data_IF_842468830131
#
_entry.id   IF_842468830131
#
_cell.length_a   1.000
_cell.length_b   1.000
_cell.length_c   1.000
_cell.angle_alpha   90.00
_cell.angle_beta   90.00
_cell.angle_gamma   90.00
#
_symmetry.space_group_name_H-M   'P 1'
#
loop_
_entity.id
_entity.type
_entity.pdbx_description
1 polymer ?
#
# COMPACT_ATOMS: atom_id res chain seq x y z
N UNK A 1 -7.73 -7.01 -22.24
CA UNK A 1 -8.91 -6.07 -22.07
C UNK A 1 -7.97 -5.11 -22.34
N UNK A 2 -8.55 -3.30 -22.39
CA UNK A 2 -7.84 -2.47 -21.97
C UNK A 2 -8.60 -1.83 -20.48
N UNK A 3 -8.06 -1.75 -19.35
CA UNK A 3 -8.38 -1.25 -18.03
C UNK A 3 -8.80 0.03 -18.25
N UNK A 4 -9.45 0.86 -19.02
CA UNK A 4 -9.79 2.42 -19.08
C UNK A 4 -10.27 2.80 -17.92
N UNK A 5 -10.08 3.94 -17.20
CA UNK A 5 -10.68 4.34 -15.84
C UNK A 5 -12.09 5.32 -16.85
N UNK A 6 -13.51 4.08 -16.49
CA UNK A 6 -14.64 5.12 -17.10
C UNK A 6 -15.09 6.20 -16.35
N UNK A 7 -15.55 6.91 -16.19
CA UNK A 7 -16.19 8.48 -15.41
C UNK A 7 -17.00 7.75 -14.52
N UNK A 8 -16.52 8.72 -13.51
CA UNK A 8 -17.03 8.55 -12.05
C UNK A 8 -18.51 8.53 -12.19
N UNK A 9 -18.80 8.15 -11.29
CA UNK A 9 -20.63 7.97 -10.75
C UNK A 9 -20.55 8.58 -9.55
N UNK A 10 -19.38 8.94 -8.78
CA UNK A 10 -19.35 9.55 -7.65
C UNK A 10 -19.67 10.99 -8.17
N UNK A 11 -20.37 11.82 -7.32
CA UNK A 11 -20.02 13.52 -7.78
C UNK A 11 -20.33 14.39 -6.67
N UNK A 12 -19.76 14.29 -5.93
CA UNK A 12 -19.67 14.75 -4.51
C UNK A 12 -18.37 15.59 -5.44
N UNK A 13 -18.40 16.46 -4.65
CA UNK A 13 -17.80 17.86 -4.70
C UNK A 13 -16.97 18.52 -3.08
N UNK A 14 -15.80 18.97 -2.71
CA UNK A 14 -15.74 19.50 -1.50
C UNK A 14 -15.16 20.76 -1.96
N UNK A 15 -15.01 21.79 -0.88
CA UNK A 15 -14.30 23.14 -0.86
C UNK A 15 -13.09 22.79 -0.50
N UNK A 16 -12.24 23.73 -0.66
CA UNK A 16 -10.38 23.88 -0.14
C UNK A 16 -10.64 24.56 1.58
N UNK A 17 -10.45 23.10 2.31
CA UNK A 17 -10.32 23.35 3.87
C UNK A 17 -9.22 24.10 4.36
N UNK A 18 -8.13 23.77 3.49
CA UNK A 18 -6.69 24.10 3.43
C UNK A 18 -6.04 22.82 4.10
N UNK A 19 -6.98 21.90 4.93
CA UNK A 19 -6.61 20.50 5.23
C UNK A 19 -6.19 19.87 4.61
N UNK A 20 -4.44 18.91 4.82
CA UNK A 20 -4.09 17.88 3.90
C UNK A 20 -4.35 16.52 4.77
N UNK A 21 -4.67 15.83 3.89
CA UNK A 21 -5.54 14.90 4.06
C UNK A 21 -4.38 13.39 3.57
N UNK A 22 -3.74 12.76 4.68
CA UNK A 22 -3.00 11.93 4.20
C UNK A 22 -3.57 10.23 4.13
N UNK A 23 -3.29 9.22 3.18
CA UNK A 23 -3.66 8.01 3.13
C UNK A 23 -2.88 7.54 3.22
N UNK A 24 -1.85 6.35 4.13
CA UNK A 24 -1.22 5.78 4.13
C UNK A 24 -1.61 3.92 4.03
N UNK A 25 -1.03 3.31 3.35
CA UNK A 25 -1.46 2.03 3.41
C UNK A 25 -0.59 0.88 3.96
N UNK A 26 -1.12 -0.41 4.13
CA UNK A 26 0.16 -0.80 4.88
C UNK A 26 0.18 -2.27 3.84
N UNK A 27 1.66 -2.26 4.34
CA UNK A 27 2.03 -4.11 3.15
C UNK A 27 1.46 -5.49 3.64
N UNK A 28 0.89 -5.90 3.29
CA UNK A 28 0.39 -7.17 3.53
C UNK A 28 0.22 -8.32 2.75
N UNK A 29 0.37 -8.43 1.73
CA UNK A 29 0.42 -9.32 0.68
C UNK A 29 -0.79 -9.60 -0.22
N UNK A 30 -1.90 -11.06 0.35
CA UNK A 30 -2.89 -10.99 -0.18
C UNK A 30 -4.09 -10.51 0.48
N UNK A 31 -3.75 -9.64 2.02
CA UNK A 31 -4.70 -9.16 2.98
C UNK A 31 -4.93 -8.01 2.52
N UNK A 32 -4.59 -7.00 1.82
CA UNK A 32 -4.89 -5.81 0.70
C UNK A 32 -6.55 -6.13 0.52
N UNK A 33 -7.28 -7.20 0.32
CA UNK A 33 -8.53 -7.26 0.42
C UNK A 33 -9.29 -6.48 1.56
N UNK A 34 -8.56 -6.98 2.63
CA UNK A 34 -9.15 -6.17 4.27
C UNK A 34 -9.17 -4.66 3.83
N UNK A 35 -8.03 -4.02 3.26
CA UNK A 35 -7.74 -2.34 3.24
C UNK A 35 -8.83 -2.18 2.26
N UNK A 36 -9.26 -2.73 0.71
CA UNK A 36 -10.08 -2.18 0.00
C UNK A 36 -11.46 -2.64 0.91
N UNK A 37 -11.91 -3.59 1.82
CA UNK A 37 -13.52 -3.61 2.30
C UNK A 37 -13.45 -2.28 3.05
N UNK A 38 -12.19 -1.66 3.62
CA UNK A 38 -12.14 -0.17 4.59
C UNK A 38 -12.29 0.67 3.67
N UNK A 39 -11.73 0.81 2.32
CA UNK A 39 -11.46 1.91 1.54
C UNK A 39 -12.89 2.24 0.79
N UNK A 40 -13.86 1.14 0.51
CA UNK A 40 -15.21 0.73 0.30
C UNK A 40 -15.92 1.90 0.80
N UNK A 41 -15.88 1.76 2.33
CA UNK A 41 -17.13 2.40 2.87
C UNK A 41 -16.69 3.90 3.07
N UNK A 42 -15.34 4.12 3.26
CA UNK A 42 -14.59 5.56 2.94
C UNK A 42 -14.87 6.00 1.43
N UNK A 43 -14.66 5.60 0.37
CA UNK A 43 -15.17 6.00 -0.90
C UNK A 43 -16.53 6.06 -0.94
N UNK A 44 -17.53 5.46 -0.30
CA UNK A 44 -19.14 5.30 -0.43
C UNK A 44 -19.30 6.57 0.85
N UNK A 45 -18.69 6.85 1.69
CA UNK A 45 -19.43 7.74 2.43
C UNK A 45 -18.61 9.51 2.61
N UNK A 46 -17.76 9.37 1.10
CA UNK A 46 -17.18 10.77 0.90
C UNK A 46 -18.01 11.27 -0.42
N UNK A 47 -18.95 9.73 -1.36
CA UNK A 47 -19.50 9.98 -2.55
C UNK A 47 -18.92 10.48 -3.40
N UNK A 48 -17.54 10.81 -3.31
CA UNK A 48 -16.85 11.08 -4.22
C UNK A 48 -15.03 10.02 -4.40
N UNK A 49 -14.36 9.85 -5.73
CA UNK A 49 -12.82 9.06 -5.65
C UNK A 49 -12.13 9.64 -4.50
N UNK A 50 -11.32 8.63 -4.30
CA UNK A 50 -10.70 8.81 -2.83
C UNK A 50 -9.25 10.07 -3.64
N UNK A 51 -8.60 10.05 -4.21
CA UNK A 51 -7.88 11.01 -5.17
C UNK A 51 -8.33 12.36 -5.13
N UNK A 52 -9.93 12.72 -5.11
CA UNK A 52 -10.24 13.87 -4.87
C UNK A 52 -10.45 14.35 -3.57
N UNK A 53 -10.53 13.61 -2.58
CA UNK A 53 -10.41 14.17 -1.33
C UNK A 53 -9.10 14.30 -0.38
N UNK A 54 -8.05 13.26 -0.95
CA UNK A 54 -6.84 12.87 -0.71
C UNK A 54 -5.59 13.71 -0.95
N UNK A 55 -5.02 14.58 -0.40
CA UNK A 55 -3.70 15.39 -0.79
C UNK A 55 -2.63 14.26 -1.21
N UNK A 56 -2.20 13.26 -0.24
CA UNK A 56 -1.19 12.76 -0.63
C UNK A 56 -1.56 11.00 -0.57
N UNK A 57 -0.87 9.82 -1.09
CA UNK A 57 -1.46 8.09 -0.63
C UNK A 57 0.10 8.10 -0.96
N UNK A 58 0.25 7.01 0.21
CA UNK A 58 1.52 6.37 0.61
C UNK A 58 1.08 4.53 0.54
N UNK A 59 2.07 4.09 0.13
CA UNK A 59 1.72 2.86 -0.12
C UNK A 59 3.14 1.83 0.12
N UNK A 60 2.71 0.57 0.77
CA UNK A 60 4.22 -0.24 0.82
C UNK A 60 3.43 -1.80 0.34
N UNK A 61 4.29 -2.66 -0.87
CA UNK A 61 3.85 -3.46 -1.08
C UNK A 61 2.93 -3.89 -1.87
N UNK A 62 1.45 -4.87 -0.79
CA UNK A 62 0.16 -4.69 -1.59
C UNK A 62 -0.38 -3.17 -1.50
N UNK A 63 -0.07 -2.25 -0.42
CA UNK A 63 -0.54 -0.69 0.01
C UNK A 63 -0.21 -0.26 -1.52
N UNK A 64 1.22 -0.48 -2.22
CA UNK A 64 1.94 0.29 -3.40
C UNK A 64 0.84 -0.36 -4.35
N UNK A 65 0.29 -0.60 -4.89
CA UNK A 65 -0.61 -1.71 -5.94
C UNK A 65 -1.47 -0.74 -5.89
N UNK A 66 -2.32 -0.84 -4.59
CA UNK A 66 -3.87 0.04 -4.06
C UNK A 66 -3.46 1.78 -4.24
N UNK A 67 -2.28 2.45 -3.68
CA UNK A 67 -1.91 3.53 -3.73
C UNK A 67 -1.96 4.28 -5.07
N UNK A 68 -1.02 3.52 -5.88
CA UNK A 68 -0.70 3.61 -7.26
C UNK A 68 -2.58 3.53 -8.47
N UNK A 69 -2.98 3.06 -8.01
CA UNK A 69 -4.14 2.94 -8.70
C UNK A 69 -5.54 4.05 -8.06
N UNK A 70 -4.98 4.36 -6.78
CA UNK A 70 -5.81 5.39 -6.33
C UNK A 70 -5.77 6.46 -7.06
N UNK A 71 -4.27 7.19 -7.34
CA UNK A 71 -3.70 8.12 -7.64
C UNK A 71 -3.03 8.46 -9.06
N UNK A 72 -3.34 7.37 -9.57
CA UNK A 72 -4.76 6.88 -11.31
C UNK A 72 -6.01 7.74 -11.60
N UNK A 73 -6.71 7.56 -10.60
CA UNK A 73 -7.88 7.74 -10.49
C UNK A 73 -8.82 6.81 -10.56
N UNK A 74 -8.32 5.53 -10.21
CA UNK A 74 -9.57 4.48 -9.85
C UNK A 74 -10.47 4.26 -8.83
N UNK A 75 -11.15 4.35 -9.09
CA UNK A 75 -12.76 4.23 -8.17
C UNK A 75 -11.97 2.71 -7.04
N UNK A 76 -12.73 2.28 -5.76
CA UNK A 76 -11.71 1.18 -4.88
C UNK A 76 -13.19 -0.03 -5.30
N UNK A 77 -13.98 -0.02 -6.29
CA UNK A 77 -14.41 -1.07 -6.72
C UNK A 77 -13.79 -1.94 -8.14
N UNK A 78 -13.21 -0.81 -8.61
CA UNK A 78 -12.45 -1.35 -9.96
C UNK A 78 -11.17 -1.60 -9.43
N UNK A 79 -10.41 -1.14 -8.63
CA UNK A 79 -9.20 -1.45 -8.11
C UNK A 79 -9.65 -2.79 -7.33
N UNK A 80 -10.70 -3.16 -6.58
CA UNK A 80 -11.21 -4.32 -5.86
C UNK A 80 -11.27 -5.19 -7.27
N UNK A 81 -11.86 -5.37 -8.22
CA UNK A 81 -12.17 -6.04 -9.33
C UNK A 81 -10.39 -6.68 -10.10
N UNK A 82 -9.96 -5.74 -10.45
CA UNK A 82 -8.28 -5.74 -10.23
C UNK A 82 -7.38 -6.91 -9.44
N UNK A 83 -8.02 -6.50 -8.45
CA UNK A 83 -7.74 -7.68 -7.15
C UNK A 83 -8.12 -9.12 -7.17
N UNK A 84 -9.17 -9.24 -7.04
CA UNK A 84 -9.69 -10.41 -7.19
C UNK A 84 -9.69 -10.99 -8.27
N UNK A 85 -9.46 -10.78 -9.79
CA UNK A 85 -8.42 -11.37 -10.74
C UNK A 85 -7.04 -11.59 -10.80
N UNK A 86 -6.26 -10.97 -10.40
CA UNK A 86 -4.67 -11.23 -10.26
C UNK A 86 -4.06 -11.90 -8.99
N UNK A 87 -4.21 -11.43 -7.99
CA UNK A 87 -3.66 -11.47 -6.47
C UNK A 87 -3.63 -12.82 -6.39
N UNK A 88 -5.24 -13.42 -6.54
CA UNK A 88 -4.96 -15.06 -6.36
C UNK A 88 -4.05 -15.77 -7.10
N UNK A 89 -3.85 -15.29 -7.89
CA UNK A 89 -3.05 -15.82 -9.54
C UNK A 89 -1.64 -15.64 -9.10
N UNK A 90 -1.18 -14.42 -8.60
CA UNK A 90 0.30 -14.01 -8.41
C UNK A 90 0.05 -15.51 -6.88
N UNK A 91 -0.25 -14.98 -6.05
CA UNK A 91 -0.14 -15.78 -4.52
C UNK A 91 -0.23 -17.67 -4.89
N UNK A 92 -1.29 -18.12 -5.82
CA UNK A 92 -1.19 -19.54 -5.93
C UNK A 92 0.03 -20.25 -6.79
N UNK A 93 0.83 -19.25 -6.76
CA UNK A 93 2.29 -19.49 -7.48
C UNK A 93 3.47 -19.70 -6.94
N UNK A 94 3.89 -21.13 -7.84
CA UNK A 94 4.65 -22.22 -6.34
C UNK A 94 6.00 -22.03 -6.07
N UNK A 95 6.67 -21.09 -6.74
CA UNK A 95 8.14 -20.36 -6.63
C UNK A 95 8.46 -19.65 -6.62
N UNK A 96 9.23 -18.66 -6.66
CA UNK A 96 10.03 -17.20 -6.20
C UNK A 96 9.97 -16.72 -7.69
N UNK A 97 10.65 -17.10 -8.69
CA UNK A 97 11.01 -17.06 -10.35
C UNK A 97 8.75 -16.59 -10.93
N UNK A 98 8.26 -17.64 -10.60
CA UNK A 98 7.09 -18.00 -11.25
C UNK A 98 5.96 -16.79 -10.31
N UNK A 99 6.39 -16.69 -9.27
CA UNK A 99 5.55 -15.37 -8.82
C UNK A 99 5.96 -14.07 -8.72
N UNK A 100 7.28 -13.93 -9.35
CA UNK A 100 7.65 -12.59 -9.52
C UNK A 100 7.64 -12.33 -11.03
N UNK A 101 7.15 -13.26 -12.50
CA UNK A 101 7.13 -13.14 -13.65
C UNK A 101 5.33 -13.09 -13.53
N UNK A 102 4.23 -13.54 -12.47
CA UNK A 102 3.32 -13.23 -12.52
C UNK A 102 2.73 -11.80 -12.14
N UNK A 103 3.57 -11.45 -11.43
CA UNK A 103 4.12 -9.94 -10.60
C UNK A 103 4.05 -9.15 -11.38
N UNK A 104 5.21 -9.77 -12.23
CA UNK A 104 5.41 -8.69 -13.85
C UNK A 104 4.66 -8.34 -14.43
N UNK A 105 4.13 -9.59 -15.19
CA UNK A 105 3.27 -9.56 -16.08
C UNK A 105 1.48 -8.80 -15.69
N UNK A 106 1.44 -9.00 -14.18
CA UNK A 106 0.28 -8.42 -13.52
C UNK A 106 0.66 -6.52 -13.73
N UNK A 107 1.57 -6.36 -13.47
CA UNK A 107 1.87 -5.47 -13.52
C UNK A 107 2.03 -4.01 -14.27
N UNK A 108 2.61 -4.95 -15.65
CA UNK A 108 2.71 -4.30 -17.16
C UNK A 108 1.24 -4.56 -17.31
N UNK A 109 -0.34 -5.72 -16.99
CA UNK A 109 -1.33 -5.34 -17.83
C UNK A 109 -1.73 -4.37 -17.32
N UNK A 110 -1.89 -4.39 -15.76
CA UNK A 110 -2.67 -3.51 -15.06
C UNK A 110 -2.49 -1.80 -15.08
N UNK A 111 -0.57 -1.21 -15.29
CA UNK A 111 -0.28 -0.14 -15.25
C UNK A 111 0.14 0.44 -16.48
N UNK A 112 0.42 -0.65 -17.46
CA UNK A 112 0.52 -0.28 -18.96
C UNK A 112 1.91 0.30 -18.80
N UNK A 113 2.38 1.94 -19.71
CA UNK A 113 2.38 2.69 -20.53
C UNK A 113 2.52 3.72 -19.16
N UNK A 114 1.64 3.32 -18.08
CA UNK A 114 1.50 4.48 -16.91
C UNK A 114 3.05 5.04 -16.28
N UNK A 115 2.95 6.52 -16.04
CA UNK A 115 4.05 6.73 -15.64
C UNK A 115 3.86 7.93 -14.00
N UNK A 116 5.30 8.14 -13.43
CA UNK A 116 4.66 9.02 -12.48
C UNK A 116 3.86 10.34 -12.50
N UNK A 117 4.13 10.40 -14.27
CA UNK A 117 3.32 12.08 -14.40
C UNK A 117 2.15 11.63 -14.67
N UNK A 118 1.54 10.51 -14.57
CA UNK A 118 -0.06 10.40 -15.05
C UNK A 118 -0.83 10.72 -13.27
N UNK A 119 -0.33 10.27 -12.50
CA UNK A 119 -0.90 10.66 -11.26
C UNK A 119 -1.45 11.89 -11.15
N UNK A 120 -2.73 11.98 -10.55
CA UNK A 120 -3.32 13.00 -10.13
C UNK A 120 -3.42 13.56 -8.65
N UNK A 121 -2.40 13.36 -7.66
CA UNK A 121 -2.13 13.16 -6.68
C UNK A 121 -1.01 13.25 -5.72
N UNK A 122 -0.62 13.78 -4.78
CA UNK A 122 0.79 13.04 -4.29
C UNK A 122 0.97 11.59 -3.93
N UNK A 123 2.03 10.84 -4.66
CA UNK A 123 2.28 9.98 -4.16
C UNK A 123 3.37 9.27 -3.79
N UNK A 124 3.47 8.41 -2.68
CA UNK A 124 4.82 7.37 -2.35
C UNK A 124 4.48 5.83 -2.55
N UNK A 125 5.36 5.99 -3.23
CA UNK A 125 5.73 3.72 -3.12
C UNK A 125 7.06 3.77 -2.15
N UNK A 126 6.41 2.71 -1.60
CA UNK A 126 8.11 2.37 -0.53
C UNK A 126 8.55 1.28 -1.27
N UNK A 127 9.99 1.05 -1.60
CA UNK A 127 10.69 -0.21 -1.55
C UNK A 127 12.26 0.21 -1.00
N UNK A 128 12.65 -0.81 -0.86
CA UNK A 128 14.23 -1.10 0.25
C UNK A 128 15.15 -1.22 -1.28
N UNK A 129 15.86 -0.75 -1.23
CA UNK A 129 17.69 -1.04 -1.62
C UNK A 129 18.22 -1.82 -0.92
N UNK A 130 18.06 -3.21 -2.01
CA UNK A 130 19.18 -4.13 -0.97
C UNK A 130 20.67 -3.96 -0.87
N UNK A 131 21.37 -2.91 -1.61
CA UNK A 131 22.71 -3.03 -1.55
C UNK A 131 23.14 -2.24 -0.61
N UNK A 132 22.26 -1.08 -0.24
CA UNK A 132 22.47 0.59 0.64
C UNK A 132 21.57 0.29 1.95
N UNK A 133 20.87 -0.99 2.02
CA UNK A 133 19.80 -1.12 3.07
C UNK A 133 19.02 0.10 3.78
N UNK A 134 18.44 0.67 2.49
CA UNK A 134 17.72 2.16 3.04
C UNK A 134 16.49 2.10 1.99
N UNK A 135 15.41 2.50 2.39
CA UNK A 135 14.57 3.47 1.61
C UNK A 135 14.80 4.06 0.25
N UNK A 136 13.60 3.77 -0.89
CA UNK A 136 13.93 4.12 -1.91
C UNK A 136 12.31 4.46 -2.21
N UNK A 137 11.61 5.56 -2.08
CA UNK A 137 10.68 5.92 -2.12
C UNK A 137 10.18 6.87 -3.59
N UNK A 138 9.94 6.14 -4.56
CA UNK A 138 9.13 6.62 -5.75
C UNK A 138 7.91 7.95 -5.28
N UNK A 139 7.93 9.01 -6.09
CA UNK A 139 7.10 10.14 -6.12
C UNK A 139 6.26 10.61 -7.01
N UNK A 140 5.69 11.17 -7.23
CA UNK A 140 5.51 12.10 -8.77
C UNK A 140 5.68 13.38 -9.00
N UNK A 141 5.63 14.15 -7.92
CA UNK A 141 5.95 15.42 -7.95
C UNK A 141 7.79 16.28 -7.14
N UNK A 142 7.82 17.01 -7.88
CA UNK A 142 9.06 17.78 -7.17
C UNK A 142 9.02 18.29 -5.75
N UNK A 143 7.67 18.67 -5.76
CA UNK A 143 7.09 19.34 -4.36
C UNK A 143 7.59 18.12 -2.90
N UNK A 144 6.99 17.07 -3.50
CA UNK A 144 7.28 15.97 -2.48
C UNK A 144 9.16 15.75 -2.65
N UNK A 145 10.35 16.40 -2.65
CA UNK A 145 11.43 16.04 -2.79
C UNK A 145 12.00 16.94 -1.50
N UNK A 146 12.50 16.07 -0.28
CA UNK A 146 13.49 16.53 0.39
C UNK A 146 14.95 16.95 0.21
N UNK A 147 15.05 16.99 -1.48
CA UNK A 147 16.43 16.95 -1.52
C UNK A 147 16.57 16.78 -3.14
N UNK A 148 17.66 17.25 -3.40
CA UNK A 148 18.02 16.78 -5.06
C UNK A 148 16.90 17.88 -6.16
N UNK A 149 16.42 18.25 -5.79
CA UNK A 149 15.13 19.11 -6.56
C UNK A 149 15.57 19.18 -8.05
N UNK A 150 17.16 19.58 -8.20
CA UNK A 150 17.30 19.78 -9.69
C UNK A 150 17.65 18.99 -10.53
N UNK A 151 17.76 17.68 -9.80
CA UNK A 151 17.77 16.44 -10.91
C UNK A 151 16.62 15.42 -10.72
N UNK A 152 15.24 16.34 -9.58
CA UNK A 152 14.36 15.46 -9.94
C UNK A 152 13.94 14.85 -10.65
N UNK A 153 13.29 13.50 -11.13
CA UNK A 153 12.81 12.81 -12.15
C UNK A 153 11.66 12.20 -11.48
N UNK A 154 10.49 12.75 -12.00
CA UNK A 154 8.93 11.59 -11.55
C UNK A 154 9.38 9.90 -11.51
N UNK A 155 9.55 9.53 -10.12
CA UNK A 155 9.92 8.00 -9.84
C UNK A 155 10.95 7.66 -10.32
N UNK A 156 12.07 8.27 -10.38
CA UNK A 156 13.14 8.02 -10.79
C UNK A 156 13.73 7.96 -12.14
N UNK A 157 12.12 8.07 -13.09
CA UNK A 157 12.36 7.88 -14.58
C UNK A 157 12.10 6.39 -14.81
N UNK A 158 11.29 5.49 -13.78
CA UNK A 158 10.51 4.37 -14.02
C UNK A 158 9.67 4.72 -14.08
N UNK A 159 8.39 3.22 -14.67
CA UNK A 159 7.33 3.22 -15.02
C UNK A 159 6.68 2.71 -13.64
N UNK A 160 5.30 3.21 -13.41
CA UNK A 160 4.29 2.81 -12.16
C UNK A 160 4.67 1.12 -12.01
N UNK A 161 4.38 0.56 -12.53
CA UNK A 161 4.81 -1.03 -13.16
C UNK A 161 6.16 -1.50 -11.79
N UNK A 162 7.18 -0.88 -13.10
CA UNK A 162 8.65 -1.38 -12.27
C UNK A 162 7.96 -0.91 -10.77
N UNK A 163 8.22 0.07 -10.26
CA UNK A 163 8.00 1.05 -8.95
C UNK A 163 7.07 -0.20 -8.00
N UNK A 164 5.63 -0.48 -8.69
CA UNK A 164 4.80 -1.43 -7.81
C UNK A 164 5.56 -2.91 -7.93
N UNK A 165 6.19 -3.19 -8.54
CA UNK A 165 6.85 -4.71 -8.93
C UNK A 165 7.86 -4.85 -7.78
N UNK A 166 8.68 -3.89 -7.82
CA UNK A 166 9.87 -3.40 -6.56
C UNK A 166 9.72 -3.11 -5.34
N UNK A 167 8.11 -2.65 -5.21
CA UNK A 167 7.49 -2.36 -3.98
C UNK A 167 7.19 -4.36 -3.10
N UNK A 168 6.57 -4.68 -3.65
CA UNK A 168 6.09 -6.22 -3.79
C UNK A 168 6.98 -7.19 -3.58
N UNK A 169 7.81 -6.88 -4.31
CA UNK A 169 9.15 -7.94 -4.45
C UNK A 169 9.90 -8.33 -2.68
N UNK A 170 8.87 -9.20 -2.33
CA UNK A 170 9.18 -9.92 -0.24
C UNK A 170 10.07 -11.13 -1.17
N UNK A 171 11.38 -10.92 -0.87
CA UNK A 171 12.57 -11.12 -0.82
C UNK A 171 12.19 -12.55 0.48
N UNK A 172 12.35 -13.82 0.52
CA UNK A 172 12.58 -14.59 -0.44
C UNK A 172 11.49 -15.48 -1.89
N UNK A 173 10.35 -14.60 -1.28
CA UNK A 173 9.07 -15.61 -1.94
C UNK A 173 9.00 -14.98 -3.22
N UNK A 174 9.33 -13.57 -3.55
CA UNK A 174 10.10 -12.71 -4.95
C UNK A 174 11.40 -12.76 -4.83
N UNK A 175 11.62 -12.58 -6.19
CA UNK A 175 12.90 -12.34 -6.96
C UNK A 175 13.03 -10.88 -6.72
N UNK A 176 14.40 -9.95 -6.45
CA UNK A 176 14.35 -9.07 -6.32
C UNK A 176 14.71 -8.05 -7.81
N UNK A 177 14.23 -7.25 -7.29
CA UNK A 177 13.84 -6.30 -8.64
C UNK A 177 14.71 -5.30 -9.03
N UNK A 178 15.44 -5.51 -10.18
CA UNK A 178 16.41 -4.35 -10.85
C UNK A 178 15.78 -3.28 -11.44
N UNK A 179 16.09 -2.41 -10.97
CA UNK A 179 15.94 -1.03 -12.31
C UNK A 179 16.66 -0.08 -12.80
N UNK A 180 16.35 0.60 -14.25
CA UNK A 180 17.48 1.74 -13.87
C UNK A 180 16.61 2.88 -14.06
N UNK A 181 17.39 3.95 -13.36
CA UNK A 181 17.05 5.52 -13.03
C UNK A 181 16.99 5.85 -14.37
N UNK A 182 16.57 7.28 -14.43
CA UNK A 182 16.21 8.18 -16.02
C UNK A 182 18.14 8.65 -15.20
N UNK A 183 18.62 8.76 -14.42
CA UNK A 183 20.54 8.76 -14.38
C UNK A 183 20.92 7.63 -14.81
N UNK A 184 20.85 6.66 -15.32
CA UNK A 184 21.18 5.30 -15.79
C UNK A 184 21.69 4.51 -14.59
N UNK A 185 21.39 4.70 -13.34
CA UNK A 185 21.82 3.98 -12.30
C UNK A 185 20.82 2.62 -12.23
N UNK A 186 21.88 1.54 -11.93
CA UNK A 186 21.06 0.42 -11.80
C UNK A 186 20.97 0.18 -10.36
N UNK A 187 19.85 -0.03 -10.15
CA UNK A 187 19.38 -0.34 -8.27
C UNK A 187 18.51 -1.60 -8.28
N UNK A 188 19.31 -2.27 -7.53
CA UNK A 188 18.94 -3.75 -6.88
C UNK A 188 17.59 -3.22 -5.59
N UNK A 189 16.44 -3.74 -5.45
CA UNK A 189 15.43 -3.36 -4.77
C UNK A 189 14.56 -4.53 -4.26
N UNK A 190 13.67 -4.08 -3.15
CA UNK A 190 13.12 -5.17 -2.15
C UNK A 190 12.21 -4.91 -1.61
N UNK A 191 11.10 -5.39 -1.77
CA UNK A 191 9.89 -4.61 -0.82
C UNK A 191 10.06 -3.94 0.09
N UNK A 192 9.57 -2.58 0.35
CA UNK A 192 9.24 -1.68 1.19
C UNK A 192 9.06 -1.68 2.52
N UNK A 193 8.41 -2.92 3.16
CA UNK A 193 7.55 -4.00 3.48
C UNK A 193 9.39 -4.13 5.03
N UNK A 194 10.44 -4.27 4.35
CA UNK A 194 11.47 -3.99 5.57
C UNK A 194 12.02 -3.13 5.92
N UNK A 195 11.53 -1.93 5.33
CA UNK A 195 11.95 -0.37 5.93
C UNK A 195 10.42 0.17 6.60
N UNK A 196 9.62 0.37 6.30
CA UNK A 196 8.42 0.83 6.38
C UNK A 196 7.48 -0.16 6.02
N UNK A 197 6.74 -0.81 6.35
CA UNK A 197 5.56 -1.84 6.33
C UNK A 197 4.32 -0.96 6.41
N UNK A 198 4.63 0.13 7.57
CA UNK A 198 3.86 1.36 7.64
C UNK A 198 4.37 2.32 7.24
N UNK A 199 3.96 2.59 6.31
CA UNK A 199 4.54 4.02 5.96
C UNK A 199 4.25 5.52 6.20
N UNK A 200 3.39 5.44 7.14
CA UNK A 200 2.67 6.90 7.82
C UNK A 200 4.01 7.52 8.25
N UNK A 201 4.98 7.66 8.56
CA UNK A 201 5.74 8.53 9.01
C UNK A 201 6.77 8.66 7.52
N UNK A 202 6.49 8.22 6.58
CA UNK A 202 7.17 8.89 5.56
C UNK A 202 6.38 10.00 5.00
N UNK A 203 4.78 9.33 5.01
CA UNK A 203 3.89 10.64 4.57
C UNK A 203 3.90 11.65 5.31
N UNK A 204 3.79 11.39 6.54
CA UNK A 204 3.77 12.49 7.46
C UNK A 204 4.97 13.41 7.34
N UNK A 205 6.48 13.22 7.17
CA UNK A 205 7.73 13.48 6.42
C UNK A 205 7.04 14.44 5.34
N UNK A 206 6.63 13.86 4.25
CA UNK A 206 6.22 14.45 3.26
C UNK A 206 5.02 15.76 3.46
N UNK A 207 3.86 15.59 3.85
CA UNK A 207 3.28 16.78 4.47
C UNK A 207 3.93 17.81 4.92
N UNK A 208 4.49 17.67 5.91
CA UNK A 208 5.33 18.59 7.08
C UNK A 208 6.37 19.09 6.40
N UNK A 209 7.44 18.13 6.14
CA UNK A 209 8.95 19.22 5.36
C UNK A 209 8.61 19.21 4.20
N UNK A 210 8.15 18.75 3.20
CA UNK A 210 7.99 19.02 1.83
C UNK A 210 6.72 19.84 1.42
N UNK A 211 5.84 19.43 2.12
CA UNK A 211 4.64 20.19 1.82
C UNK A 211 4.63 21.83 2.75
N UNK A 212 5.17 21.64 3.94
CA UNK A 212 5.05 22.51 4.71
C UNK A 212 3.56 22.45 5.02
N UNK A 213 3.10 21.99 5.35
CA UNK A 213 1.67 21.62 6.20
C UNK A 213 2.21 21.90 7.66
N UNK A 214 1.29 22.87 8.21
CA UNK A 214 1.07 23.16 10.13
C UNK A 214 0.73 21.14 10.47
N UNK A 215 1.23 21.07 11.85
CA UNK A 215 0.30 19.50 12.47
C UNK A 215 -1.25 19.57 12.32
N UNK A 216 -1.50 20.47 12.89
CA UNK A 216 -3.23 20.81 13.33
C UNK A 216 -3.56 20.54 11.64
N UNK A 217 -3.36 21.14 11.03
CA UNK A 217 -3.69 20.85 9.74
C UNK A 217 -3.61 19.89 8.73
N UNK A 218 -3.31 18.94 9.11
CA UNK A 218 -2.79 17.69 8.65
C UNK A 218 -3.78 16.10 9.31
N UNK A 219 -4.57 15.40 8.32
CA UNK A 219 -5.27 14.49 8.92
C UNK A 219 -5.03 13.52 8.07
N UNK A 220 -4.20 12.29 8.76
CA UNK A 220 -4.17 11.28 8.59
C UNK A 220 -4.82 9.83 8.78
N UNK A 221 -5.44 9.18 7.78
CA UNK A 221 -5.84 7.96 7.55
C UNK A 221 -5.28 7.13 7.23
N UNK A 222 -4.27 5.98 8.69
CA UNK A 222 -3.82 4.90 7.86
C UNK A 222 -4.50 3.45 8.09
N UNK A 223 -4.49 2.85 7.19
CA UNK A 223 -5.48 1.46 6.65
C UNK A 223 -4.16 0.42 6.75
N UNK A 224 -4.39 -0.06 7.86
CA UNK A 224 -3.43 -1.52 7.87
C UNK A 224 -4.47 -2.71 7.33
N UNK A 225 -4.17 -4.23 7.13
CA UNK A 225 -4.47 -5.11 6.59
C UNK A 225 -5.06 -6.35 7.39
N UNK A 226 -5.46 -5.55 8.81
CA UNK A 226 -6.02 -6.71 9.73
C UNK A 226 -4.67 -7.95 10.33
N UNK A 227 -5.19 -7.76 11.40
CA UNK A 227 -3.99 -8.84 12.21
C UNK A 227 -4.70 -10.13 12.78
N UNK A 228 -3.87 -11.38 12.04
CA UNK A 228 -5.05 -12.75 12.24
C UNK A 228 -3.87 -13.91 12.60
N UNK A 229 -4.52 -14.73 12.95
CA UNK A 229 -3.66 -15.66 13.51
C UNK A 229 -3.17 -16.41 12.01
N UNK A 230 -1.67 -17.09 12.45
CA UNK A 230 -1.32 -17.66 11.90
C UNK A 230 -2.04 -19.01 11.27
N UNK A 231 -1.90 -19.50 9.90
CA UNK A 231 -2.21 -21.24 9.52
C UNK A 231 -1.49 -22.29 10.27
N UNK A 232 -2.31 -23.10 11.03
CA UNK A 232 -1.35 -24.62 11.71
C UNK A 232 -1.05 -25.02 11.25
N UNK A 233 0.44 -25.03 10.72
CA UNK A 233 1.49 -26.23 9.48
C UNK A 233 0.97 -27.48 9.68
N UNK A 234 0.78 -28.03 8.58
CA UNK A 234 0.43 -29.49 8.18
C UNK A 234 1.95 -30.23 8.80
N UNK A 235 2.09 -31.59 9.10
CA UNK A 235 2.72 -32.32 9.98
C UNK A 235 4.02 -32.54 9.33
N UNK A 236 4.21 -32.26 8.05
CA UNK A 236 5.35 -32.45 6.97
C UNK A 236 6.05 -31.15 6.75
N UNK A 237 5.17 -29.94 7.00
CA UNK A 237 5.71 -28.65 7.04
C UNK A 237 6.41 -27.80 8.05
N UNK A 238 6.02 -28.56 9.13
CA UNK A 238 6.93 -28.32 10.61
C UNK A 238 8.71 -28.82 10.09
N UNK A 239 9.12 -29.67 8.97
CA UNK A 239 10.51 -29.99 8.81
C UNK A 239 11.71 -28.73 7.57
N UNK A 240 10.41 -28.03 7.00
CA UNK A 240 10.72 -27.13 6.09
C UNK A 240 11.28 -25.95 6.43
N UNK A 241 12.79 -25.76 5.78
CA UNK A 241 13.64 -24.37 6.10
C UNK A 241 12.85 -23.31 5.73
N UNK A 242 11.29 -23.82 4.71
CA UNK A 242 10.93 -22.52 3.90
C UNK A 242 10.00 -22.18 4.80
N UNK A 243 9.58 -22.58 5.88
CA UNK A 243 8.42 -22.17 6.77
C UNK A 243 8.91 -21.71 7.75
N UNK A 244 10.18 -21.74 7.84
CA UNK A 244 10.80 -20.99 9.36
C UNK A 244 11.21 -19.35 8.69
N UNK A 245 11.50 -19.68 7.16
CA UNK A 245 11.81 -17.85 6.64
C UNK A 245 10.59 -17.46 6.49
N UNK A 246 9.23 -17.78 6.16
CA UNK A 246 8.05 -17.63 5.82
C UNK A 246 7.64 -16.58 7.23
N UNK A 247 7.75 -17.85 8.43
CA UNK A 247 7.88 -17.03 9.57
C UNK A 247 8.09 -16.04 9.89
N UNK A 248 9.74 -15.82 9.84
CA UNK A 248 10.60 -14.55 10.22
C UNK A 248 10.64 -13.41 9.63
N UNK A 249 10.02 -13.86 7.99
CA UNK A 249 9.58 -12.73 7.33
C UNK A 249 8.04 -11.45 7.80
N UNK A 250 7.31 -12.59 8.25
CA UNK A 250 5.95 -12.21 8.50
C UNK A 250 6.11 -11.49 10.25
N UNK A 251 7.01 -12.02 10.66
CA UNK A 251 7.11 -11.54 11.95
C UNK A 251 7.77 -9.93 12.07
N UNK A 252 9.09 -10.10 10.85
CA UNK A 252 10.23 -8.70 10.66
C UNK A 252 9.24 -7.64 9.84
N UNK A 253 7.78 -8.09 8.80
CA UNK A 253 7.23 -7.57 8.12
C UNK A 253 6.18 -6.68 9.48
N UNK A 254 5.57 -7.43 10.59
CA UNK A 254 5.12 -7.14 11.81
C UNK A 254 5.67 -6.23 12.82
N UNK A 255 6.55 -6.78 13.45
CA UNK A 255 7.34 -5.65 14.20
C UNK A 255 7.40 -4.36 13.53
N UNK A 256 8.13 -4.59 12.38
CA UNK A 256 8.52 -2.85 11.50
C UNK A 256 6.28 -2.46 11.83
N UNK A 257 5.85 -2.72 11.22
CA UNK A 257 4.52 -2.15 11.24
C UNK A 257 4.23 -1.75 12.38
N UNK A 258 4.57 -2.43 13.82
CA UNK A 258 3.82 -2.11 15.03
C UNK A 258 5.03 -0.79 15.60
N UNK A 259 6.55 -0.88 15.19
CA UNK A 259 7.47 -0.25 15.97
C UNK A 259 7.50 0.97 15.23
N UNK A 260 6.91 1.30 13.72
CA UNK A 260 6.79 2.90 12.81
C UNK A 260 5.62 3.25 13.39
N UNK A 261 4.33 2.34 13.83
CA UNK A 261 3.39 3.28 14.44
C UNK A 261 3.37 3.59 15.73
N UNK A 262 4.33 2.80 16.60
CA UNK A 262 4.66 3.68 17.76
C UNK A 262 5.44 4.78 17.69
N UNK A 263 6.39 4.85 16.93
CA UNK A 263 7.22 6.23 16.85
C UNK A 263 6.15 6.81 16.22
N UNK A 264 5.46 6.74 15.41
CA UNK A 264 4.43 7.71 14.97
C UNK A 264 3.66 8.47 15.77
N UNK A 265 3.02 7.85 16.65
CA UNK A 265 2.24 8.09 18.08
C UNK A 265 2.74 8.97 18.90
N UNK A 266 4.54 8.13 19.38
CA UNK A 266 5.24 9.41 19.94
C UNK A 266 5.97 10.65 19.30
N UNK A 267 6.44 10.46 18.41
CA UNK A 267 6.94 11.69 17.21
C UNK A 267 5.65 12.19 16.72
N UNK A 268 4.95 12.21 16.73
CA UNK A 268 3.84 13.05 15.86
C UNK A 268 2.48 12.65 16.59
N UNK A 269 2.36 12.78 17.75
CA UNK A 269 0.98 12.95 18.68
C UNK A 269 0.27 13.85 18.56
N UNK A 270 0.52 15.03 18.25
CA UNK A 270 -0.40 16.27 17.88
C UNK A 270 -0.95 15.87 16.68
N UNK A 271 -0.42 15.22 15.38
CA UNK A 271 -0.78 15.44 14.40
C UNK A 271 -2.48 14.12 14.70
N UNK A 272 -3.50 14.78 14.10
CA UNK A 272 -4.57 13.84 13.92
C UNK A 272 -4.64 13.03 13.34
N UNK A 273 -4.41 10.89 13.92
CA UNK A 273 -4.67 10.29 12.94
C UNK A 273 -5.04 8.93 13.19
N UNK A 274 -5.93 8.33 12.31
CA UNK A 274 -7.16 6.95 12.70
C UNK A 274 -6.35 6.41 12.18
N UNK A 275 -6.39 5.10 12.89
CA UNK A 275 -5.47 3.57 12.14
C UNK A 275 -6.58 2.86 12.40
N UNK A 276 -6.84 2.21 11.19
CA UNK A 276 -8.02 1.37 10.98
C UNK A 276 -7.04 -0.15 10.10
N UNK A 277 -6.86 -0.82 11.65
CA UNK A 277 -6.30 -2.11 11.56
C UNK A 277 -6.63 -3.12 12.64
N UNK A 278 -7.67 -3.64 12.80
CA UNK A 278 -8.49 -4.52 13.34
C UNK A 278 -7.51 -6.12 13.80
N UNK A 279 -7.90 -6.85 14.76
CA UNK A 279 -6.96 -8.06 15.54
C UNK A 279 -8.53 -8.39 15.72
N UNK A 280 -8.45 -9.91 14.82
CA UNK A 280 -9.20 -11.20 14.47
C UNK A 280 -8.14 -12.43 15.66
N UNK A 281 -9.22 -12.80 16.19
CA UNK A 281 -8.44 -14.18 17.14
C UNK A 281 -8.81 -15.70 16.98
N UNK A 282 -10.12 -15.36 16.21
CA UNK A 282 -10.32 -16.79 15.90
C UNK A 282 -9.73 -17.38 14.78
N UNK A 283 -9.66 -19.26 15.00
CA UNK A 283 -8.77 -19.58 14.27
C UNK A 283 -9.26 -19.88 12.79
N UNK A 284 -10.40 -19.52 12.75
CA UNK A 284 -11.18 -19.67 11.04
C UNK A 284 -10.84 -18.75 10.46
N UNK A 285 -10.59 -17.35 10.80
CA UNK A 285 -10.24 -16.30 10.34
C UNK A 285 -8.12 -16.24 9.96
N UNK A 286 -7.72 -17.34 10.23
CA UNK A 286 -6.09 -17.78 9.83
C UNK A 286 -5.88 -17.42 8.41
N UNK A 287 -4.87 -17.00 8.33
CA UNK A 287 -4.37 -16.32 6.69
C UNK A 287 -3.19 -16.04 6.75
N UNK A 288 -2.19 -16.12 5.68
CA UNK A 288 -0.88 -15.38 5.60
C UNK A 288 -1.03 -14.82 4.47
N UNK A 289 0.01 -14.09 4.54
CA UNK A 289 0.19 -12.62 3.12
C UNK A 289 0.25 -13.83 1.59
N UNK A 290 0.66 -15.31 1.27
CA UNK A 290 0.19 -15.58 0.28
C UNK A 290 -1.39 -16.18 -0.16
N UNK A 291 -2.14 -16.25 0.88
CA UNK A 291 -3.32 -16.56 0.21
C UNK A 291 -4.46 -16.66 -0.57
N UNK A 292 -4.72 -17.60 -1.39
CA UNK A 292 -5.32 -17.67 -2.48
C UNK A 292 -6.72 -17.99 -2.44
N UNK A 293 -7.41 -18.62 -1.32
CA UNK A 293 -8.81 -18.66 -1.91
C UNK A 293 -9.61 -17.51 -1.36
N UNK A 294 -10.39 -17.51 -2.56
CA UNK A 294 -11.44 -16.36 -2.79
C UNK A 294 -12.50 -16.21 -1.58
N UNK A 295 -12.79 -17.48 -1.26
CA UNK A 295 -13.89 -17.00 0.06
C UNK A 295 -13.42 -16.51 1.11
N UNK A 296 -11.88 -16.81 1.59
CA UNK A 296 -11.26 -16.62 2.81
C UNK A 296 -10.73 -14.95 1.97
N UNK A 297 -10.50 -14.73 1.12
CA UNK A 297 -10.12 -12.98 0.75
C UNK A 297 -11.27 -12.49 1.07
N UNK A 298 -12.45 -12.85 0.54
CA UNK A 298 -13.71 -11.98 0.57
C UNK A 298 -14.29 -11.86 1.99
N UNK A 299 -13.77 -12.78 2.90
CA UNK A 299 -13.95 -12.79 4.84
C UNK A 299 -13.18 -11.22 5.03
N UNK A 300 -11.86 -11.34 4.79
CA UNK A 300 -10.84 -10.19 4.55
C UNK A 300 -11.20 -8.71 4.52
N UNK A 301 -11.96 -8.53 3.21
CA UNK A 301 -13.04 -8.06 2.88
C UNK A 301 -14.49 -7.68 3.92
N UNK A 302 -15.05 -8.25 3.93
CA UNK A 302 -16.19 -8.64 4.92
C UNK A 302 -15.51 -7.66 6.44
N UNK A 303 -14.91 -7.77 6.91
CA UNK A 303 -14.01 -7.53 8.28
C UNK A 303 -13.47 -6.04 7.50
N UNK A 304 -12.74 -5.73 6.76
CA UNK A 304 -12.16 -4.31 6.78
C UNK A 304 -13.72 -3.32 6.58
N UNK A 305 -14.83 -4.14 6.10
CA UNK A 305 -15.92 -3.13 6.29
C UNK A 305 -16.60 -2.70 7.23
N UNK A 306 -16.25 -3.89 8.70
CA UNK A 306 -16.73 -4.43 9.58
C UNK A 306 -15.93 -3.10 10.64
N UNK A 307 -14.73 -3.23 10.68
CA UNK A 307 -13.87 -2.44 11.07
C UNK A 307 -13.85 -1.14 10.56
N UNK A 308 -14.68 -0.20 9.47
CA UNK A 308 -14.84 1.21 9.54
C UNK A 308 -16.08 1.33 10.10
N UNK A 309 -16.73 0.94 10.28
CA UNK A 309 -18.63 0.93 10.64
C UNK A 309 -18.04 1.05 12.73
N UNK A 310 -17.31 0.22 13.27
CA UNK A 310 -17.05 1.12 14.57
C UNK A 310 -16.25 2.37 14.35
N UNK A 311 -15.66 2.66 13.42
CA UNK A 311 -14.90 4.66 12.93
C UNK A 311 -15.67 4.95 12.29
N UNK A 312 -17.29 5.12 11.52
CA UNK A 312 -17.59 6.21 11.09
C UNK A 312 -17.97 7.42 11.25
N UNK A 313 -18.26 7.54 12.22
CA UNK A 313 -18.33 8.95 12.76
C UNK A 313 -16.98 9.86 12.81
N UNK A 314 -16.34 9.00 13.82
CA UNK A 314 -15.00 10.00 13.84
C UNK A 314 -14.29 10.07 12.22
N UNK A 315 -14.47 9.06 11.49
CA UNK A 315 -14.35 9.15 10.17
C UNK A 315 -15.24 10.23 9.01
N UNK A 316 -16.33 10.39 9.28
CA UNK A 316 -17.01 11.44 9.34
C UNK A 316 -16.23 12.91 9.38
N UNK A 317 -16.45 13.12 10.35
CA UNK A 317 -16.53 14.24 11.24
C UNK A 317 -14.59 14.61 10.78
N UNK A 318 -13.98 13.87 10.61
CA UNK A 318 -12.31 13.64 10.19
C UNK A 318 -12.04 13.81 8.63
N UNK A 319 -13.19 13.19 7.82
CA UNK A 319 -12.67 14.07 6.41
C UNK A 319 -13.44 14.63 5.96
N UNK A 320 -15.07 14.87 6.69
CA UNK A 320 -16.07 16.01 6.00
C UNK A 320 -15.86 16.95 6.14
#
# INVERSE_FOLDING_TARGET
MTYSVSPSSLLTEYGNDNICRVLALDGGGAKGFYTLGVLKEIEAMLGCPLYKRFDLVFGTSTGAIIAALIALGYEVDQIHALYTEHVPRVMSSRSAAARTMALQDLAKEVFQDKTFEDVLMGIGIVATRWMTERPMIFKGNVVQAHGRKGTFSPGFGVSIADAVQASCSAYPFFERKVIVTAAGDKVELIDGGYCANNPTLFAIADATVALKKDHKDIRVINVGVGIYPEPKPGLLMRIAKKWLAVQLLQKTLEINTQSMDQLRDILFKDIPTIRISDTFERPEMATDLLEYNLDKLNTLRQRGRESFGAREAQLREFLI
#
